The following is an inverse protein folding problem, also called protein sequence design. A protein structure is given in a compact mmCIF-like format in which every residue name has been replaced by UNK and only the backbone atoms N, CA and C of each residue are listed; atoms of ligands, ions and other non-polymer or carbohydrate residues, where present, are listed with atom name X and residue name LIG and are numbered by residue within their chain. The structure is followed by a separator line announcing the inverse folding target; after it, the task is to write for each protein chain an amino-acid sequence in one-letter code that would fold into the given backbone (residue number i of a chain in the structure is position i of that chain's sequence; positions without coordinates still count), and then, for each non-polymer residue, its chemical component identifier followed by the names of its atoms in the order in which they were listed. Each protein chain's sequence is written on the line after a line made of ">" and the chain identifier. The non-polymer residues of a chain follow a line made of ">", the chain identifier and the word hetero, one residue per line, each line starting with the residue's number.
data_IF_530484969492
#
_entry.id   IF_530484969492
#
_cell.length_a   1.000
_cell.length_b   1.000
_cell.length_c   1.000
_cell.angle_alpha   90.00
_cell.angle_beta   90.00
_cell.angle_gamma   90.00
#
_symmetry.space_group_name_H-M   'P 1'
#
loop_
_entity.id
_entity.type
_entity.pdbx_description
1 polymer ?
#
# COMPACT_ATOMS: atom_id res chain seq x y z
N UNK A 1 11.31 -21.58 16.36
CA UNK A 1 11.52 -20.61 16.07
C UNK A 1 12.98 -20.04 16.04
N UNK A 2 13.73 -19.46 14.95
CA UNK A 2 15.48 -19.35 14.75
C UNK A 2 15.43 -17.86 15.66
N UNK A 3 16.35 -17.60 16.61
CA UNK A 3 15.86 -16.53 17.70
C UNK A 3 16.82 -15.99 16.99
N UNK A 4 16.31 -14.44 16.81
CA UNK A 4 16.84 -13.32 16.07
C UNK A 4 18.13 -12.63 17.10
N UNK A 5 19.54 -13.05 16.41
CA UNK A 5 20.38 -12.05 16.90
C UNK A 5 20.61 -10.67 17.10
N UNK A 6 20.19 -10.46 18.67
CA UNK A 6 20.57 -8.32 18.43
C UNK A 6 22.34 -9.16 18.77
N UNK A 7 23.04 -7.68 18.20
CA UNK A 7 24.19 -6.99 18.40
C UNK A 7 24.27 -5.96 18.67
N UNK A 8 25.53 -4.97 19.13
CA UNK A 8 25.55 -3.57 19.67
C UNK A 8 25.33 -2.91 18.34
N UNK A 9 25.37 -3.62 17.03
CA UNK A 9 25.29 -2.81 15.87
C UNK A 9 23.74 -2.68 15.32
N UNK A 10 22.80 -3.75 15.90
CA UNK A 10 21.81 -3.79 15.36
C UNK A 10 21.12 -5.37 15.49
N UNK A 11 20.02 -5.65 14.47
CA UNK A 11 19.37 -7.05 13.91
C UNK A 11 20.55 -7.72 13.08
N UNK A 12 20.64 -9.23 13.27
CA UNK A 12 21.22 -9.69 12.22
C UNK A 12 19.91 -10.42 11.82
N UNK A 13 19.20 -10.37 10.83
CA UNK A 13 18.99 -11.00 9.75
C UNK A 13 18.95 -12.23 8.99
N UNK A 14 18.50 -13.83 9.14
CA UNK A 14 18.77 -14.96 8.31
C UNK A 14 18.32 -14.18 6.91
N UNK A 15 19.74 -14.27 6.40
CA UNK A 15 19.39 -14.66 4.71
C UNK A 15 19.01 -15.43 4.26
N UNK A 16 18.08 -16.99 4.84
CA UNK A 16 17.49 -17.58 4.62
C UNK A 16 15.81 -16.97 4.37
N UNK A 17 15.58 -15.92 5.48
CA UNK A 17 14.09 -15.04 4.89
C UNK A 17 13.66 -14.23 4.28
N UNK A 18 14.66 -13.56 3.20
CA UNK A 18 14.91 -12.67 2.09
C UNK A 18 15.16 -13.41 1.12
N UNK A 19 15.42 -14.77 0.98
CA UNK A 19 16.03 -15.56 -0.34
C UNK A 19 14.73 -15.52 -1.54
N UNK A 20 15.27 -15.11 -2.26
CA UNK A 20 14.30 -14.98 -3.95
C UNK A 20 13.56 -13.62 -4.13
N UNK A 21 14.09 -12.68 -2.67
CA UNK A 21 13.10 -11.48 -2.86
C UNK A 21 13.81 -10.15 -3.98
N UNK A 22 14.98 -10.68 -4.28
CA UNK A 22 15.49 -9.90 -5.32
C UNK A 22 16.35 -9.08 -4.67
N UNK A 23 17.68 -8.26 -5.09
CA UNK A 23 18.56 -7.71 -4.94
C UNK A 23 18.81 -6.01 -5.62
N UNK A 24 18.52 -4.89 -5.01
CA UNK A 24 18.80 -4.73 -3.51
C UNK A 24 17.36 -4.72 -3.28
N UNK A 25 17.69 -5.33 -1.17
CA UNK A 25 16.44 -5.30 -0.55
C UNK A 25 15.98 -3.66 -0.31
N UNK A 26 14.25 -3.49 0.09
CA UNK A 26 14.52 -2.07 0.67
C UNK A 26 14.07 -2.21 1.92
N UNK A 27 14.59 -1.52 2.96
CA UNK A 27 14.15 -1.28 4.55
C UNK A 27 13.20 0.08 4.92
N UNK A 28 12.69 -0.26 5.58
CA UNK A 28 12.12 1.14 5.72
C UNK A 28 11.55 0.90 6.95
N UNK A 29 12.02 1.87 8.20
CA UNK A 29 11.42 1.61 9.52
C UNK A 29 9.99 2.66 9.99
N UNK A 30 9.13 1.70 10.48
CA UNK A 30 8.24 1.93 11.57
C UNK A 30 8.33 2.45 12.96
N UNK A 31 7.82 3.11 13.69
CA UNK A 31 7.55 2.95 14.60
C UNK A 31 8.03 2.11 15.64
N UNK A 32 7.79 1.05 15.77
CA UNK A 32 8.04 0.00 16.30
C UNK A 32 8.25 -1.17 15.57
N UNK A 33 8.85 -1.00 14.37
CA UNK A 33 9.33 -2.13 13.67
C UNK A 33 9.92 -1.85 12.22
N UNK A 34 10.46 -2.95 12.03
CA UNK A 34 11.65 -2.63 10.68
C UNK A 34 10.59 -3.64 9.45
N UNK A 35 10.22 -2.95 8.40
CA UNK A 35 9.85 -3.51 7.27
C UNK A 35 10.99 -3.67 6.08
N UNK A 36 10.98 -5.43 5.92
CA UNK A 36 12.37 -5.81 4.46
C UNK A 36 11.27 -6.04 3.88
N UNK A 37 11.44 -5.58 2.60
CA UNK A 37 10.37 -5.93 0.89
C UNK A 37 11.09 -5.92 0.06
N UNK A 38 10.62 -6.82 -1.13
CA UNK A 38 11.39 -6.84 -2.49
C UNK A 38 11.31 -5.39 -3.13
N UNK A 39 11.91 -5.11 -4.38
CA UNK A 39 11.88 -3.94 -5.17
C UNK A 39 10.09 -4.25 -5.89
N UNK A 40 9.84 -5.31 -6.16
CA UNK A 40 8.57 -5.10 -6.59
C UNK A 40 7.37 -5.10 -6.02
N UNK A 41 7.77 -5.59 -4.53
CA UNK A 41 6.63 -5.38 -3.63
C UNK A 41 6.73 -3.61 -3.07
N UNK A 42 7.86 -3.10 -2.72
CA UNK A 42 8.24 -1.69 -2.80
C UNK A 42 7.44 -1.01 -4.07
N UNK A 43 7.51 -1.34 -5.10
CA UNK A 43 6.94 -0.50 -6.43
C UNK A 43 5.43 -0.54 -5.97
N UNK A 44 5.02 -1.71 -6.10
CA UNK A 44 3.21 -2.00 -6.09
C UNK A 44 2.62 -1.03 -4.77
N UNK A 45 3.45 -1.14 -3.92
CA UNK A 45 3.25 -0.31 -2.31
C UNK A 45 2.95 1.38 -2.77
N UNK A 46 4.05 1.85 -2.88
CA UNK A 46 4.33 2.77 -4.08
C UNK A 46 3.22 3.61 -4.97
N UNK A 47 2.84 2.20 -5.74
CA UNK A 47 1.38 2.80 -6.69
C UNK A 47 0.43 2.97 -5.98
N UNK A 48 -0.10 2.10 -4.94
CA UNK A 48 -1.20 1.69 -4.34
C UNK A 48 -0.99 3.34 -3.36
N UNK A 49 0.11 3.26 -2.47
CA UNK A 49 0.00 4.54 -2.03
C UNK A 49 -0.40 5.80 -2.80
N UNK A 50 -0.24 5.64 -3.88
CA UNK A 50 -0.51 7.32 -4.72
C UNK A 50 -1.98 7.05 -5.45
N UNK A 51 -2.64 5.98 -5.59
CA UNK A 51 -4.02 5.62 -5.65
C UNK A 51 -4.67 6.37 -4.43
N UNK A 52 -4.68 5.81 -3.52
CA UNK A 52 -4.92 6.40 -2.17
C UNK A 52 -4.72 7.82 -1.90
N UNK A 53 -3.99 8.44 -2.18
CA UNK A 53 -3.67 9.85 -2.28
C UNK A 53 -4.37 10.83 -3.36
N UNK A 54 -4.77 9.72 -4.37
CA UNK A 54 -6.19 10.55 -5.29
C UNK A 54 -6.95 10.73 -4.52
N UNK A 55 -7.48 9.14 -4.29
CA UNK A 55 -8.60 8.94 -3.68
C UNK A 55 -9.09 9.85 -2.67
N UNK A 56 -8.47 9.73 -2.00
CA UNK A 56 -8.48 10.98 -0.20
C UNK A 56 -8.54 12.52 -0.63
N UNK A 57 -7.53 12.98 -1.55
CA UNK A 57 -7.50 14.18 -2.31
C UNK A 57 -9.56 14.36 -2.95
N UNK A 58 -9.80 13.27 -4.10
CA UNK A 58 -10.89 13.60 -4.68
C UNK A 58 -11.93 13.64 -3.29
N UNK A 59 -11.91 13.14 -2.43
CA UNK A 59 -13.07 12.81 -1.33
C UNK A 59 -12.53 14.41 -0.38
N UNK A 60 -11.67 15.18 -0.45
CA UNK A 60 -11.63 16.15 -0.03
C UNK A 60 -12.52 17.36 -0.61
N UNK A 61 -11.69 16.74 -2.03
CA UNK A 61 -12.83 18.04 -2.95
C UNK A 61 -14.25 18.24 -2.52
N UNK A 62 -14.41 16.95 -2.98
CA UNK A 62 -16.06 16.41 -2.73
C UNK A 62 -16.40 16.92 -1.59
N UNK A 63 -15.94 17.17 -0.58
CA UNK A 63 -16.35 17.50 1.07
C UNK A 63 -17.06 15.99 1.44
N UNK A 64 -18.14 16.61 2.28
CA UNK A 64 -18.66 15.43 2.77
C UNK A 64 -19.81 15.26 1.74
N UNK A 65 -19.99 13.77 1.37
CA UNK A 65 -20.94 13.31 0.59
C UNK A 65 -22.31 12.68 1.09
N UNK A 66 -23.43 13.45 0.96
CA UNK A 66 -24.52 12.99 1.68
C UNK A 66 -24.94 11.56 1.08
N UNK A 67 -25.80 10.58 1.45
CA UNK A 67 -26.37 9.24 1.18
C UNK A 67 -27.25 9.72 0.26
N UNK A 68 -28.12 10.42 -0.39
CA UNK A 68 -28.65 10.75 -1.90
C UNK A 68 -27.42 11.37 -2.88
N UNK A 69 -26.34 11.94 -2.62
CA UNK A 69 -25.33 12.46 -3.79
C UNK A 69 -24.87 10.75 -4.18
N UNK A 70 -24.78 10.19 -3.18
CA UNK A 70 -24.05 8.68 -3.53
C UNK A 70 -25.34 7.86 -4.48
N UNK A 71 -26.45 7.65 -3.84
CA UNK A 71 -26.99 6.98 -4.55
C UNK A 71 -27.58 7.75 -6.42
N UNK A 72 -27.89 9.31 -5.69
CA UNK A 72 -28.09 9.33 -7.52
C UNK A 72 -26.78 9.25 -8.36
N UNK A 73 -25.55 8.94 -8.06
CA UNK A 73 -24.42 8.80 -8.80
C UNK A 73 -24.16 7.63 -9.45
N UNK A 74 -24.69 6.73 -8.08
CA UNK A 74 -24.81 4.80 -8.38
C UNK A 74 -25.83 4.57 -9.87
N UNK A 75 -26.94 5.59 -9.64
CA UNK A 75 -28.20 5.32 -10.60
C UNK A 75 -27.71 5.80 -12.00
N UNK A 76 -26.78 7.09 -11.28
CA UNK A 76 -26.09 7.64 -12.88
C UNK A 76 -25.06 6.43 -13.51
N UNK A 77 -24.12 6.10 -12.77
CA UNK A 77 -23.59 4.68 -13.13
C UNK A 77 -24.16 3.29 -13.61
N UNK A 78 -25.42 3.09 -13.52
CA UNK A 78 -26.41 1.78 -13.34
C UNK A 78 -26.99 2.26 -15.15
N UNK A 79 -27.67 3.55 -14.98
CA UNK A 79 -27.83 4.06 -15.91
C UNK A 79 -27.36 4.33 -17.42
N UNK A 80 -26.07 4.73 -17.02
CA UNK A 80 -24.84 3.98 -18.17
C UNK A 80 -23.93 3.46 -17.88
N UNK A 81 -23.95 2.16 -17.70
CA UNK A 81 -22.61 1.14 -17.34
C UNK A 81 -21.50 1.86 -18.36
N UNK A 82 -20.34 1.90 -17.77
CA UNK A 82 -18.82 1.88 -18.64
C UNK A 82 -19.26 0.65 -20.19
N UNK A 83 -18.81 0.76 -21.29
CA UNK A 83 -19.09 0.15 -21.77
C UNK A 83 -17.96 -0.58 -21.87
N UNK A 84 -17.28 -1.82 -21.88
CA UNK A 84 -16.22 -2.64 -21.66
C UNK A 84 -15.75 -2.88 -23.10
N UNK A 85 -14.57 -2.22 -22.99
CA UNK A 85 -13.35 -1.97 -23.90
C UNK A 85 -12.66 -3.59 -24.06
#
# INVERSE_FOLDING_TARGET
>A
MKAVRYTKDGVVIPTSWVKGWGKPLSVRRGVNMVILESPERKASRQRLGRMIQKLRRAAQELGPLTSEQVAAEVAAVRAQPARRS
#
